data_IF_127562252749
#
_entry.id   IF_127562252749
#
_cell.length_a   1.000
_cell.length_b   1.000
_cell.length_c   1.000
_cell.angle_alpha   90.00
_cell.angle_beta   90.00
_cell.angle_gamma   90.00
#
_symmetry.space_group_name_H-M   'P 1'
#
loop_
_entity.id
_entity.type
_entity.pdbx_description
1 polymer ?
#
# COMPACT_ATOMS: atom_id res chain seq x y z
N UNK A 1 9.50 -10.60 5.69
CA UNK A 1 9.37 -9.54 5.17
C UNK A 1 10.83 -10.00 4.31
N UNK A 2 10.64 -9.61 2.56
CA UNK A 2 12.02 -10.58 1.95
C UNK A 2 13.44 -9.81 1.62
N UNK A 3 13.00 -8.24 2.02
CA UNK A 3 14.26 -7.31 1.56
C UNK A 3 14.47 -6.55 3.02
N UNK A 4 14.36 -7.12 3.99
CA UNK A 4 14.30 -6.42 5.15
C UNK A 4 14.42 -5.30 5.20
N UNK A 5 13.82 -4.45 4.82
CA UNK A 5 12.41 -3.55 4.99
C UNK A 5 11.19 -3.53 6.01
N UNK A 6 11.56 -2.28 6.84
CA UNK A 6 9.92 -2.24 7.43
C UNK A 6 8.84 -2.03 6.14
N UNK A 7 7.51 -2.30 6.52
CA UNK A 7 6.45 -1.94 6.29
C UNK A 7 6.56 -0.60 5.38
N UNK A 8 6.62 0.72 6.08
CA UNK A 8 6.60 1.68 6.07
C UNK A 8 7.92 2.08 4.33
N UNK A 9 8.88 1.59 5.03
CA UNK A 9 10.45 1.50 3.74
C UNK A 9 9.37 0.43 2.74
N UNK A 10 9.12 -0.51 2.65
CA UNK A 10 8.66 -0.99 1.38
C UNK A 10 7.07 0.06 0.51
N UNK A 11 6.18 0.22 1.73
CA UNK A 11 5.12 1.00 0.97
C UNK A 11 5.78 2.39 0.45
N UNK A 12 6.80 3.26 1.06
CA UNK A 12 7.42 4.56 0.38
C UNK A 12 8.08 4.07 -0.63
N UNK A 13 8.95 2.94 -1.19
CA UNK A 13 9.77 2.49 -1.86
C UNK A 13 8.67 1.40 -3.94
N UNK A 14 7.79 1.48 -3.10
CA UNK A 14 6.74 0.81 -4.05
C UNK A 14 5.71 2.01 -4.61
N UNK A 15 5.78 3.30 -3.58
CA UNK A 15 4.84 4.27 -4.48
C UNK A 15 5.86 5.58 -4.78
N UNK A 16 7.17 5.57 -4.64
CA UNK A 16 8.21 5.66 -5.93
C UNK A 16 8.38 5.21 -7.20
N UNK A 17 8.68 3.79 -7.13
CA UNK A 17 8.60 3.37 -8.48
C UNK A 17 7.46 3.59 -9.18
N UNK A 18 5.74 3.62 -8.42
CA UNK A 18 5.02 3.85 -9.53
C UNK A 18 5.08 4.73 -9.90
N UNK A 19 5.69 6.09 -9.34
CA UNK A 19 5.65 7.71 -10.00
C UNK A 19 7.10 7.49 -10.92
N UNK A 20 8.08 6.74 -11.04
CA UNK A 20 8.95 6.69 -11.75
C UNK A 20 8.53 6.01 -13.09
N UNK A 21 7.57 4.91 -13.24
CA UNK A 21 6.81 4.72 -13.90
C UNK A 21 6.09 5.53 -14.90
N UNK A 22 5.07 5.96 -14.02
CA UNK A 22 4.23 7.62 -14.27
C UNK A 22 5.08 8.56 -15.18
N UNK A 23 6.30 8.19 -14.84
CA UNK A 23 7.15 9.65 -15.25
C UNK A 23 7.25 11.24 -14.40
N UNK A 24 6.04 11.04 -12.92
CA UNK A 24 6.08 12.14 -12.18
C UNK A 24 7.71 12.12 -11.16
N UNK A 25 8.35 11.23 -11.30
CA UNK A 25 9.36 10.79 -10.39
C UNK A 25 10.59 12.09 -10.73
N UNK A 26 10.65 13.21 -9.84
CA UNK A 26 12.16 13.77 -9.89
C UNK A 26 13.09 13.71 -9.58
N UNK A 27 14.55 13.41 -9.45
CA UNK A 27 15.65 13.39 -8.94
C UNK A 27 16.08 15.39 -8.92
N UNK A 28 16.19 15.55 -7.41
CA UNK A 28 15.90 16.71 -6.81
C UNK A 28 16.65 17.94 -7.93
N UNK A 29 16.27 19.21 -7.87
CA UNK A 29 14.70 20.04 -7.64
C UNK A 29 13.55 19.19 -7.97
N UNK A 30 12.61 18.72 -6.81
CA UNK A 30 11.16 18.11 -7.47
C UNK A 30 10.33 19.48 -7.18
N UNK A 31 9.39 19.40 -7.88
CA UNK A 31 7.98 20.19 -7.94
C UNK A 31 7.33 20.17 -6.55
N UNK A 32 7.14 19.12 -6.07
CA UNK A 32 6.41 18.64 -5.00
C UNK A 32 6.89 17.89 -4.40
N UNK A 33 6.85 17.69 -3.25
CA UNK A 33 7.08 16.42 -1.97
C UNK A 33 5.56 15.61 -1.29
N UNK A 34 5.65 14.51 -2.40
CA UNK A 34 4.74 13.42 -1.32
C UNK A 34 4.83 12.91 -0.22
N UNK A 35 4.35 13.49 0.87
CA UNK A 35 4.59 12.18 2.14
C UNK A 35 3.44 11.19 2.38
N UNK A 36 3.58 9.94 2.56
CA UNK A 36 2.97 9.00 2.40
C UNK A 36 2.55 8.68 4.22
N UNK A 37 1.83 7.98 4.73
CA UNK A 37 1.31 7.69 5.81
C UNK A 37 0.38 6.31 5.73
N UNK A 38 0.62 5.35 6.31
CA UNK A 38 -0.14 4.04 6.71
C UNK A 38 -1.31 4.28 7.95
N UNK A 39 -2.22 5.04 8.03
CA UNK A 39 -2.99 4.86 8.60
C UNK A 39 -3.76 3.74 9.85
N UNK A 40 -3.97 2.99 9.04
CA UNK A 40 -4.45 1.58 9.28
C UNK A 40 -3.90 0.74 8.71
N UNK A 41 -3.67 -0.64 9.53
CA UNK A 41 -3.04 -2.03 8.54
C UNK A 41 -3.00 -3.00 10.07
N UNK A 42 -4.29 -3.57 9.23
CA UNK A 42 -4.58 -4.87 10.05
C UNK A 42 -4.76 -5.92 9.16
N UNK A 43 -4.93 -7.20 9.88
CA UNK A 43 -4.94 -8.61 9.43
C UNK A 43 -5.46 -9.52 9.95
N UNK A 44 -6.24 -10.49 9.27
CA UNK A 44 -7.18 -11.33 9.64
C UNK A 44 -7.01 -12.76 9.05
N UNK A 45 -6.27 -13.68 9.71
CA UNK A 45 -6.71 -14.91 8.81
C UNK A 45 -7.74 -15.82 8.78
N UNK A 46 -8.44 -15.62 9.34
CA UNK A 46 -10.30 -16.13 9.36
C UNK A 46 -10.09 -17.61 9.26
N UNK A 47 -9.52 -18.00 10.32
CA UNK A 47 -9.20 -19.47 10.82
C UNK A 47 -10.64 -19.89 11.34
N UNK A 48 -11.30 -20.85 10.03
CA UNK A 48 -12.52 -21.69 9.73
C UNK A 48 -12.91 -21.54 8.31
N UNK A 49 -12.96 -20.31 8.09
CA UNK A 49 -14.00 -19.21 7.18
C UNK A 49 -12.67 -19.54 5.66
N UNK A 50 -11.71 -20.19 5.54
CA UNK A 50 -10.98 -20.03 4.10
C UNK A 50 -10.90 -18.92 3.90
N UNK A 51 -10.97 -17.81 4.21
CA UNK A 51 -10.82 -15.76 4.03
C UNK A 51 -9.99 -15.51 5.00
N UNK A 52 -8.93 -14.72 4.77
CA UNK A 52 -8.15 -14.38 5.53
C UNK A 52 -8.11 -12.60 4.75
N UNK A 53 -7.84 -11.61 5.25
CA UNK A 53 -7.73 -10.54 5.26
C UNK A 53 -6.93 -9.40 5.34
N UNK A 54 -6.46 -8.49 4.98
CA UNK A 54 -5.65 -7.46 4.84
C UNK A 54 -6.67 -5.75 4.55
N UNK A 55 -6.59 -5.26 5.69
CA UNK A 55 -7.57 -4.18 5.83
C UNK A 55 -6.30 -2.94 6.15
N UNK A 56 -6.40 -1.32 4.61
CA UNK A 56 -5.17 -0.97 4.78
C UNK A 56 -5.67 0.45 4.64
N UNK A 57 -5.44 1.18 5.29
CA UNK A 57 -5.19 3.14 4.70
C UNK A 57 -4.61 3.98 4.62
N UNK A 58 -3.76 4.21 3.31
CA UNK A 58 -3.03 5.15 3.20
C UNK A 58 -3.45 6.33 2.97
N UNK A 59 -2.28 7.77 3.57
CA UNK A 59 -2.97 8.65 3.44
C UNK A 59 -1.51 9.17 2.42
N UNK A 60 -1.35 10.00 1.38
CA UNK A 60 -1.10 11.12 0.82
C UNK A 60 -0.90 12.36 1.05
N UNK A 61 -0.73 12.97 1.38
CA UNK A 61 -0.34 14.68 1.46
C UNK A 61 1.34 15.14 0.48
N UNK A 62 0.46 15.78 -0.46
CA UNK A 62 1.71 17.05 -1.18
C UNK A 62 2.07 18.07 -0.50
N UNK A 63 3.09 18.96 -0.76
CA UNK A 63 3.42 19.95 -0.16
C UNK A 63 3.01 21.19 -1.51
N UNK A 64 2.15 20.96 -2.44
CA UNK A 64 1.56 22.10 -2.61
C UNK A 64 -0.08 21.99 -2.15
N UNK A 65 -0.41 21.39 -0.56
CA UNK A 65 -1.78 21.30 -0.12
C UNK A 65 -2.66 20.42 -0.22
N UNK A 66 -2.39 19.48 -1.37
CA UNK A 66 -3.27 18.45 -1.68
C UNK A 66 -3.02 17.29 -1.04
N UNK A 67 -4.67 16.62 -0.77
CA UNK A 67 -4.27 14.85 0.08
C UNK A 67 -5.06 14.12 -0.95
N UNK A 68 -4.97 12.58 -0.47
CA UNK A 68 -5.33 11.73 -0.85
C UNK A 68 -5.68 10.67 0.26
N UNK A 69 -6.62 10.63 0.92
CA UNK A 69 -6.79 9.24 1.50
C UNK A 69 -7.75 7.30 0.58
N UNK A 70 -6.82 6.54 0.87
CA UNK A 70 -7.46 5.73 -0.30
C UNK A 70 -6.94 4.32 1.24
N UNK A 71 -8.57 3.88 1.35
CA UNK A 71 -9.23 2.23 1.94
C UNK A 71 -9.23 0.80 1.46
N UNK A 72 -8.83 0.46 1.53
CA UNK A 72 -8.57 -0.72 1.06
C UNK A 72 -8.85 -2.20 1.89
N UNK A 73 -9.46 -2.93 1.21
CA UNK A 73 -9.54 -4.58 2.22
C UNK A 73 -9.19 -5.54 0.73
N UNK A 74 -7.80 -6.25 0.98
CA UNK A 74 -7.81 -7.07 0.35
C UNK A 74 -7.93 -8.51 0.84
N UNK A 75 -8.81 -9.17 0.52
CA UNK A 75 -9.02 -10.77 0.88
C UNK A 75 -8.07 -12.03 -0.31
N UNK A 76 -7.54 -12.47 1.02
CA UNK A 76 -6.76 -13.97 0.56
C UNK A 76 -7.29 -15.26 1.20
N UNK A 77 -6.63 -16.18 0.36
CA UNK A 77 -6.94 -17.84 1.04
C UNK A 77 -6.04 -17.94 1.84
N UNK A 78 -6.47 -18.02 3.53
CA UNK A 78 -5.66 -18.22 4.63
C UNK A 78 -5.12 -19.74 4.92
N UNK A 79 -6.06 -20.71 4.47
CA UNK A 79 -5.69 -22.13 4.67
C UNK A 79 -6.40 -22.45 6.00
N UNK A 80 -6.62 -24.08 6.44
CA UNK A 80 -7.04 -24.45 7.15
C UNK A 80 -6.11 -24.90 8.38
N UNK A 81 -4.92 -25.18 8.82
CA UNK A 81 -3.81 -25.03 9.45
C UNK A 81 -3.44 -24.02 10.02
N UNK A 82 -3.36 -23.61 11.22
CA UNK A 82 -2.64 -22.57 11.79
C UNK A 82 -1.07 -22.21 11.43
N UNK A 83 -0.54 -23.04 10.93
CA UNK A 83 0.72 -22.46 10.01
C UNK A 83 0.72 -21.92 8.57
N UNK A 84 -0.39 -22.85 8.01
CA UNK A 84 -0.90 -22.06 7.11
C UNK A 84 -1.24 -20.97 7.08
N UNK A 85 -1.95 -20.68 7.68
CA UNK A 85 -2.47 -19.64 7.90
C UNK A 85 -1.96 -18.20 8.13
N UNK A 86 -0.92 -18.55 9.09
CA UNK A 86 -0.07 -17.62 9.23
C UNK A 86 1.09 -17.23 8.19
N UNK A 87 1.67 -18.31 7.59
CA UNK A 87 2.16 -18.07 6.18
C UNK A 87 1.68 -17.41 5.27
N UNK A 88 0.47 -17.57 4.85
CA UNK A 88 -0.58 -17.17 3.70
C UNK A 88 -0.95 -15.46 4.37
N UNK A 89 -1.07 -15.14 5.79
CA UNK A 89 -0.65 -13.86 6.12
C UNK A 89 0.26 -13.11 5.29
N UNK A 90 1.43 -13.35 5.73
CA UNK A 90 2.86 -13.03 5.41
C UNK A 90 3.09 -13.00 3.96
N UNK A 91 2.53 -13.63 3.31
CA UNK A 91 2.70 -13.66 1.94
C UNK A 91 1.53 -12.85 0.72
N UNK A 92 0.45 -12.94 1.66
CA UNK A 92 -0.94 -11.72 1.05
C UNK A 92 0.01 -10.25 1.36
N UNK A 93 0.56 -10.00 2.25
CA UNK A 93 0.94 -8.56 2.29
C UNK A 93 1.46 -7.25 1.15
N UNK A 94 2.41 -8.24 0.35
CA UNK A 94 2.67 -7.63 -0.81
C UNK A 94 2.06 -7.30 -1.53
N UNK A 95 0.62 -8.31 -2.16
CA UNK A 95 -0.15 -7.82 -2.94
C UNK A 95 -1.47 -6.88 -2.29
N UNK A 96 -1.30 -6.96 -1.32
CA UNK A 96 -2.38 -5.77 -0.85
C UNK A 96 -2.01 -5.23 -0.85
N UNK A 97 -0.75 -4.75 -0.18
CA UNK A 97 0.20 -3.48 -0.71
C UNK A 97 0.24 -2.92 -2.14
N UNK A 98 0.46 -3.50 -2.74
CA UNK A 98 0.38 -3.32 -4.72
C UNK A 98 -1.32 -2.82 -4.78
N UNK A 99 -2.13 -3.17 -4.37
CA UNK A 99 -3.40 -3.28 -4.60
C UNK A 99 -3.81 -1.85 -4.02
N UNK A 100 -3.48 -1.48 -2.71
CA UNK A 100 -3.84 -0.24 -2.20
C UNK A 100 -3.56 1.18 -2.85
N UNK A 101 -1.78 0.67 -3.13
CA UNK A 101 -0.98 1.77 -3.88
C UNK A 101 -1.23 2.17 -5.31
N UNK A 102 -2.37 0.70 -6.48
CA UNK A 102 -2.68 0.92 -7.65
C UNK A 102 -4.25 1.71 -7.27
N UNK A 103 -4.81 1.22 -6.36
CA UNK A 103 -6.08 2.30 -6.14
C UNK A 103 -5.79 3.83 -5.86
N UNK A 104 -4.42 4.09 -4.85
CA UNK A 104 -4.48 5.37 -4.97
C UNK A 104 -3.94 6.28 -6.42
N UNK A 105 -2.97 5.45 -7.10
CA UNK A 105 -2.70 6.43 -8.20
C UNK A 105 -3.57 6.04 -9.39
N UNK A 106 -4.42 5.22 -9.22
CA UNK A 106 -5.62 5.04 -10.02
C UNK A 106 -6.84 6.09 -9.99
N UNK A 107 -6.85 6.69 -8.67
CA UNK A 107 -7.31 7.30 -8.56
C UNK A 107 -7.72 8.82 -9.13
N UNK A 108 -8.89 9.38 -9.37
CA UNK A 108 -8.88 10.92 -10.43
C UNK A 108 -7.62 12.12 -9.14
N UNK A 109 -8.24 11.95 -7.95
CA UNK A 109 -7.56 12.64 -7.40
C UNK A 109 -5.90 12.68 -6.92
N UNK A 110 -5.35 11.94 -7.74
CA UNK A 110 -4.10 11.48 -7.62
C UNK A 110 -3.52 12.22 -8.40
N UNK A 111 -3.71 13.06 -10.14
CA UNK A 111 -3.34 14.19 -10.34
C UNK A 111 -3.23 15.49 -9.69
N UNK A 112 -3.91 15.50 -8.33
CA UNK A 112 -3.91 16.61 -8.14
C UNK A 112 -2.34 16.68 -6.88
N UNK A 113 -2.24 15.66 -6.60
CA UNK A 113 -1.44 15.30 -5.59
C UNK A 113 0.74 16.21 -6.39
N UNK A 114 0.44 15.37 -7.53
CA UNK A 114 1.64 15.41 -8.48
C UNK A 114 1.54 16.95 -9.21
N UNK A 115 0.60 17.89 -9.15
CA UNK A 115 0.65 18.97 -9.74
C UNK A 115 1.61 20.14 -9.51
#
# INVERSE_FOLDING_TARGET
MQDGLTHAQYVRKAVADELKVAGAYANQPARVTITGALVEIDSSSGLGSNNGRWSMTLRLQSSNGASLTTSNTYDFRAGFAATAACNNVAKAFVPAVQDIIGRAVASPDFAALVR
#
